data_IF_089909115520
#
_entry.id   IF_089909115520
#
_cell.length_a   1.000
_cell.length_b   1.000
_cell.length_c   1.000
_cell.angle_alpha   90.00
_cell.angle_beta   90.00
_cell.angle_gamma   90.00
#
_symmetry.space_group_name_H-M   'P 1'
#
loop_
_entity.id
_entity.type
_entity.pdbx_description
1 polymer ?
#
# COMPACT_ATOMS: atom_id res chain seq x y z
N UNK A 1 -27.18 -32.16 8.54
CA UNK A 1 -25.88 -31.85 10.02
C UNK A 1 -26.21 -29.78 9.64
N UNK A 2 -26.76 -29.16 10.57
CA UNK A 2 -26.00 -27.70 9.86
C UNK A 2 -24.71 -27.72 10.55
N UNK A 3 -23.92 -26.41 9.97
CA UNK A 3 -22.37 -26.77 10.46
C UNK A 3 -22.84 -25.73 11.85
N UNK A 4 -21.67 -27.00 12.65
CA UNK A 4 -21.92 -26.26 14.49
C UNK A 4 -21.47 -24.80 14.16
N UNK A 5 -21.71 -24.14 15.19
CA UNK A 5 -21.42 -22.17 15.06
C UNK A 5 -20.59 -22.31 15.99
N UNK A 6 -19.04 -22.53 16.05
CA UNK A 6 -18.07 -22.66 16.48
C UNK A 6 -17.93 -21.27 17.41
N UNK A 7 -18.61 -20.96 18.44
CA UNK A 7 -17.88 -19.12 18.77
C UNK A 7 -16.59 -18.93 18.33
N UNK A 8 -16.62 -17.33 17.57
CA UNK A 8 -15.05 -16.98 17.16
C UNK A 8 -14.42 -16.87 18.65
N UNK A 9 -13.19 -17.40 19.31
CA UNK A 9 -12.54 -17.38 20.10
C UNK A 9 -11.96 -15.97 20.39
N UNK A 10 -11.89 -14.97 20.88
CA UNK A 10 -11.55 -13.50 21.45
C UNK A 10 -10.37 -14.21 21.71
N UNK A 11 -9.29 -13.83 21.30
CA UNK A 11 -7.80 -13.88 22.28
C UNK A 11 -7.71 -12.17 23.06
N UNK A 12 -7.07 -12.69 23.62
CA UNK A 12 -6.54 -11.33 24.87
C UNK A 12 -5.76 -10.73 23.34
N UNK A 13 -5.85 -8.66 24.12
CA UNK A 13 -5.14 -7.94 23.15
C UNK A 13 -3.93 -7.89 23.35
N UNK A 14 -3.28 -8.06 22.42
CA UNK A 14 -1.08 -7.72 22.61
C UNK A 14 -1.16 -5.96 23.18
N UNK A 15 -0.79 -6.14 23.89
CA UNK A 15 -0.11 -4.56 24.40
C UNK A 15 1.28 -4.53 24.33
N UNK A 16 1.28 -4.17 22.83
CA UNK A 16 3.03 -3.73 22.34
C UNK A 16 3.80 -2.96 23.20
N UNK A 17 3.85 -2.96 24.57
CA UNK A 17 4.68 -2.36 25.49
C UNK A 17 5.79 -1.63 24.84
N UNK A 18 6.09 -0.47 25.28
CA UNK A 18 7.21 0.45 24.78
C UNK A 18 8.29 -0.11 24.67
N UNK A 19 9.58 0.47 24.09
CA UNK A 19 10.87 0.28 23.65
C UNK A 19 11.97 -0.35 24.69
N UNK A 20 11.59 -0.67 26.01
CA UNK A 20 12.08 -0.95 27.05
C UNK A 20 11.50 -2.68 27.51
N UNK A 21 10.48 -3.35 26.84
CA UNK A 21 10.31 -4.02 27.60
C UNK A 21 10.19 -5.79 26.47
N UNK A 22 11.50 -6.25 27.09
CA UNK A 22 12.48 -7.90 26.74
C UNK A 22 13.00 -7.80 25.71
N UNK A 23 14.46 -8.07 25.42
CA UNK A 23 15.12 -8.03 24.21
C UNK A 23 14.07 -9.49 23.35
N UNK A 24 13.36 -8.30 22.68
CA UNK A 24 13.09 -9.98 21.57
C UNK A 24 13.67 -9.70 20.47
N UNK A 25 14.22 -11.28 20.44
CA UNK A 25 15.34 -11.60 19.70
C UNK A 25 15.37 -11.51 18.48
N UNK A 26 14.24 -11.50 18.25
CA UNK A 26 13.99 -11.35 16.30
C UNK A 26 14.03 -10.03 15.68
N UNK A 27 13.72 -9.43 16.67
CA UNK A 27 13.71 -7.09 16.67
C UNK A 27 14.53 -6.84 16.98
N UNK A 28 15.37 -6.34 15.49
CA UNK A 28 16.51 -5.26 15.66
C UNK A 28 15.97 -3.62 16.04
N UNK A 29 15.99 -3.31 16.92
CA UNK A 29 15.93 -1.68 17.33
C UNK A 29 16.94 -0.98 17.75
N UNK A 30 17.21 0.40 17.13
CA UNK A 30 16.41 0.98 16.47
C UNK A 30 15.78 0.48 15.30
N UNK A 31 14.43 0.38 14.66
CA UNK A 31 14.04 -0.44 12.91
C UNK A 31 14.43 0.65 12.42
N UNK A 32 15.76 0.28 11.56
CA UNK A 32 15.79 1.48 9.84
C UNK A 32 15.68 1.29 9.05
N UNK A 33 14.91 1.50 7.83
CA UNK A 33 15.00 0.97 6.60
C UNK A 33 16.16 0.70 6.30
N UNK A 34 16.18 -0.33 5.57
CA UNK A 34 17.77 -0.50 4.81
C UNK A 34 17.61 -0.11 2.74
N UNK A 35 18.03 0.27 1.91
CA UNK A 35 17.97 0.92 0.61
C UNK A 35 16.54 0.02 -0.21
N UNK A 36 15.73 0.88 -0.64
CA UNK A 36 14.84 0.37 -1.84
C UNK A 36 15.00 -0.09 -2.93
N UNK A 37 14.62 -0.88 -3.42
CA UNK A 37 15.10 -1.98 -4.84
C UNK A 37 13.46 -1.96 -5.35
N UNK A 38 13.85 -1.03 -6.67
CA UNK A 38 12.15 -1.65 -7.16
C UNK A 38 12.38 -3.04 -8.30
N UNK A 39 11.68 -4.09 -7.58
CA UNK A 39 11.71 -5.09 -8.07
C UNK A 39 10.76 -5.94 -9.12
N UNK A 40 9.62 -5.05 -9.21
CA UNK A 40 8.64 -5.14 -10.24
C UNK A 40 7.80 -4.34 -10.40
N UNK A 41 6.58 -3.74 -11.35
CA UNK A 41 5.30 -2.68 -11.42
C UNK A 41 4.07 -3.57 -11.54
N UNK A 42 3.08 -2.88 -12.20
CA UNK A 42 1.93 -3.01 -12.73
C UNK A 42 1.50 -1.36 -13.13
N UNK A 43 0.72 -1.67 -14.44
CA UNK A 43 -0.56 -0.60 -15.00
C UNK A 43 -1.69 -0.86 -14.23
N UNK A 44 -2.63 0.03 -13.86
CA UNK A 44 -4.07 -0.01 -14.04
C UNK A 44 -4.70 1.17 -14.66
N UNK A 45 -5.68 0.54 -15.79
CA UNK A 45 -5.97 1.24 -16.70
C UNK A 45 -7.42 0.53 -16.49
N UNK A 46 -8.45 1.60 -16.48
CA UNK A 46 -9.60 1.39 -16.57
C UNK A 46 -10.61 -0.36 -16.01
N UNK A 47 -10.11 -0.17 -14.69
CA UNK A 47 -9.79 -1.51 -13.71
C UNK A 47 -9.17 -2.61 -13.89
N UNK A 48 -8.64 -2.70 -15.00
CA UNK A 48 -7.37 -3.65 -15.95
C UNK A 48 -6.23 -3.94 -15.18
N UNK A 49 -5.60 -4.37 -14.49
CA UNK A 49 -4.77 -4.81 -14.29
C UNK A 49 -3.36 -5.39 -15.54
N UNK A 50 -2.12 -4.39 -15.81
CA UNK A 50 -1.51 -5.13 -16.54
C UNK A 50 -0.44 -5.33 -15.62
N UNK A 51 0.12 -6.52 -15.68
CA UNK A 51 1.45 -6.66 -14.92
C UNK A 51 2.74 -6.60 -16.07
N UNK A 52 4.01 -6.12 -14.71
CA UNK A 52 5.13 -5.91 -15.68
C UNK A 52 5.13 -4.89 -16.68
N UNK A 53 4.07 -3.72 -16.39
CA UNK A 53 3.71 -2.98 -17.38
C UNK A 53 4.23 -1.07 -16.46
N UNK A 54 4.15 -0.82 -17.75
CA UNK A 54 4.42 0.87 -17.36
C UNK A 54 3.91 1.93 -17.97
N UNK A 55 2.83 1.29 -18.66
CA UNK A 55 1.43 2.13 -19.80
C UNK A 55 0.92 3.01 -19.02
N UNK A 56 0.58 2.82 -17.57
CA UNK A 56 0.14 3.99 -17.03
C UNK A 56 1.12 4.66 -16.03
N UNK A 57 2.52 4.14 -16.60
CA UNK A 57 3.14 5.10 -16.11
C UNK A 57 3.73 6.91 -16.45
N UNK A 58 3.02 7.68 -15.50
CA UNK A 58 3.11 9.39 -15.99
C UNK A 58 4.66 9.67 -15.37
N UNK A 59 4.94 10.71 -16.43
CA UNK A 59 6.39 11.26 -16.00
C UNK A 59 6.39 13.10 -15.56
N UNK A 60 6.88 13.08 -14.76
CA UNK A 60 7.08 14.61 -14.02
C UNK A 60 7.19 15.86 -15.05
N UNK A 61 5.79 16.43 -15.01
CA UNK A 61 6.28 17.78 -15.80
C UNK A 61 5.60 18.71 -15.05
N UNK A 62 6.57 19.86 -15.25
CA UNK A 62 6.50 21.13 -14.30
C UNK A 62 4.82 21.71 -14.49
N UNK A 63 4.05 21.90 -13.78
CA UNK A 63 2.73 22.09 -14.11
C UNK A 63 2.41 23.84 -14.43
N UNK A 64 1.09 23.83 -15.17
CA UNK A 64 1.64 24.88 -16.10
C UNK A 64 0.94 25.63 -15.04
N UNK A 65 0.99 27.43 -15.32
CA UNK A 65 0.70 28.50 -14.55
C UNK A 65 -0.49 28.57 -14.53
N UNK A 66 -1.29 28.76 -13.24
CA UNK A 66 -2.77 29.20 -13.24
C UNK A 66 -3.66 28.24 -13.57
N UNK A 67 -3.34 26.75 -13.32
CA UNK A 67 -4.31 26.18 -13.24
C UNK A 67 -5.94 25.98 -12.23
N UNK A 68 -6.67 25.46 -12.95
CA UNK A 68 -7.74 25.29 -12.30
C UNK A 68 -8.36 23.79 -11.35
N UNK A 69 -8.32 23.48 -10.68
CA UNK A 69 -7.99 21.98 -10.17
C UNK A 69 -10.23 21.50 -10.31
N UNK A 70 -11.01 22.27 -10.22
CA UNK A 70 -12.23 22.23 -10.05
C UNK A 70 -12.53 21.86 -11.54
N UNK A 71 -11.67 21.95 -12.38
CA UNK A 71 -12.44 21.84 -13.83
C UNK A 71 -12.78 20.41 -14.16
N UNK A 72 -13.65 20.03 -14.05
CA UNK A 72 -13.91 18.91 -14.67
C UNK A 72 -15.34 18.20 -13.37
N UNK A 73 -15.07 18.97 -12.71
CA UNK A 73 -15.62 18.12 -10.91
C UNK A 73 -16.78 17.87 -11.39
N UNK A 74 -18.01 18.74 -11.83
CA UNK A 74 -19.63 18.49 -12.04
C UNK A 74 -19.67 17.06 -12.68
N UNK A 75 -19.08 17.06 -13.82
CA UNK A 75 -18.93 15.69 -14.27
C UNK A 75 -18.18 13.83 -13.59
N UNK A 76 -17.15 14.30 -12.82
CA UNK A 76 -17.11 13.68 -12.04
C UNK A 76 -17.71 13.20 -10.69
N UNK A 77 -18.38 14.47 -10.17
CA UNK A 77 -19.21 13.97 -9.26
C UNK A 77 -20.73 13.49 -9.87
N UNK A 78 -20.85 13.48 -10.88
CA UNK A 78 -21.90 12.61 -11.45
C UNK A 78 -21.78 10.99 -11.88
N UNK A 79 -20.01 10.80 -11.48
CA UNK A 79 -19.90 9.49 -12.04
C UNK A 79 -20.63 8.51 -10.72
N UNK A 80 -21.03 7.32 -11.54
CA UNK A 80 -21.10 6.40 -10.30
C UNK A 80 -20.02 5.46 -9.55
N UNK A 81 -19.54 5.93 -8.42
CA UNK A 81 -18.27 5.57 -7.71
C UNK A 81 -18.25 3.72 -7.31
N UNK A 82 -17.65 3.13 -8.35
CA UNK A 82 -17.38 2.12 -8.65
C UNK A 82 -16.51 1.12 -7.19
N UNK A 83 -16.86 1.49 -6.06
CA UNK A 83 -15.61 1.19 -4.69
C UNK A 83 -15.56 -0.48 -4.89
N UNK A 84 -16.30 -1.06 -4.96
CA UNK A 84 -16.07 -2.58 -5.20
C UNK A 84 -15.12 -3.39 -5.75
N UNK A 85 -14.85 -2.69 -7.20
CA UNK A 85 -13.69 -2.66 -8.12
C UNK A 85 -12.59 -2.34 -7.75
N UNK A 86 -12.62 -1.11 -7.61
CA UNK A 86 -11.06 -0.53 -6.57
C UNK A 86 -10.61 -1.00 -5.78
N UNK A 87 -11.53 -1.76 -4.91
CA UNK A 87 -11.22 -2.41 -3.46
C UNK A 87 -10.23 -3.39 -3.51
N UNK A 88 -10.85 -4.45 -4.81
CA UNK A 88 -10.41 -5.81 -5.23
C UNK A 88 -9.11 -5.61 -5.96
N UNK A 89 -8.73 -4.24 -6.57
CA UNK A 89 -7.75 -4.11 -7.25
C UNK A 89 -6.53 -3.52 -6.08
N UNK A 90 -6.88 -3.39 -4.94
CA UNK A 90 -5.82 -3.06 -3.66
C UNK A 90 -5.70 -4.86 -2.79
N UNK A 91 -6.69 -5.93 -3.20
CA UNK A 91 -6.21 -7.02 -2.61
C UNK A 91 -4.88 -7.24 -2.99
N UNK A 92 -4.42 -8.48 -2.76
CA UNK A 92 -2.69 -8.68 -2.69
C UNK A 92 -2.63 -9.76 -3.69
N UNK A 93 -3.69 -9.53 -4.92
CA UNK A 93 -3.70 -10.45 -5.83
C UNK A 93 -2.60 -10.12 -6.79
N UNK A 94 -2.81 -8.69 -7.12
CA UNK A 94 -1.71 -8.12 -8.00
C UNK A 94 -0.42 -7.67 -7.84
N UNK A 95 0.19 -7.83 -6.10
CA UNK A 95 1.02 -7.87 -6.01
C UNK A 95 2.28 -9.54 -6.33
N UNK A 96 1.21 -10.56 -5.91
CA UNK A 96 1.74 -11.54 -5.84
C UNK A 96 1.75 -12.54 -7.62
N UNK A 97 0.88 -11.89 -8.07
CA UNK A 97 0.35 -12.11 -9.35
C UNK A 97 2.05 -11.26 -10.30
N UNK A 98 2.06 -10.01 -9.80
CA UNK A 98 3.27 -9.33 -10.45
C UNK A 98 4.79 -10.12 -10.07
N UNK A 99 4.80 -10.23 -8.96
CA UNK A 99 6.00 -10.96 -8.89
C UNK A 99 6.40 -12.58 -9.32
N UNK A 100 5.21 -13.22 -9.65
CA UNK A 100 5.18 -14.24 -10.36
C UNK A 100 5.38 -14.13 -11.86
N UNK A 101 4.97 -13.27 -12.10
CA UNK A 101 5.14 -13.25 -13.90
C UNK A 101 6.52 -12.07 -13.94
N UNK A 102 6.74 -11.26 -13.47
CA UNK A 102 8.07 -10.78 -13.39
C UNK A 102 9.45 -11.61 -13.30
N UNK A 103 8.80 -13.11 -12.85
CA UNK A 103 9.56 -14.12 -12.49
C UNK A 103 11.07 -13.34 -11.33
N UNK A 104 10.35 -12.93 -10.43
CA UNK A 104 10.90 -12.49 -8.81
C UNK A 104 10.11 -13.07 -8.05
N UNK A 105 10.39 -14.35 -7.98
CA UNK A 105 9.64 -15.20 -7.14
C UNK A 105 10.82 -15.58 -6.00
N UNK A 106 12.08 -15.11 -6.41
CA UNK A 106 12.96 -15.39 -5.04
C UNK A 106 13.03 -14.36 -4.08
N UNK A 107 12.64 -12.94 -4.51
CA UNK A 107 12.48 -11.64 -3.73
C UNK A 107 10.81 -11.64 -2.89
N UNK A 108 10.06 -12.09 -3.72
CA UNK A 108 8.55 -13.30 -2.90
C UNK A 108 9.03 -13.54 -1.74
N UNK A 109 9.94 -14.93 -2.02
CA UNK A 109 9.98 -16.18 -1.16
C UNK A 109 10.86 -15.27 0.23
N UNK A 110 12.26 -14.75 -0.34
CA UNK A 110 13.06 -14.12 0.73
C UNK A 110 12.68 -12.87 1.77
N UNK A 111 10.79 -12.76 1.35
CA UNK A 111 10.46 -11.59 2.21
C UNK A 111 9.82 -12.15 3.48
N UNK A 112 10.07 -11.40 4.48
CA UNK A 112 9.26 -11.78 5.72
C UNK A 112 7.37 -11.53 5.85
N UNK A 113 7.76 -9.99 5.34
CA UNK A 113 5.87 -9.13 4.97
C UNK A 113 6.13 -9.28 3.40
N UNK A 114 4.58 -9.64 3.44
CA UNK A 114 4.03 -8.74 2.08
C UNK A 114 2.76 -8.41 1.66
N UNK A 115 3.17 -7.08 1.81
CA UNK A 115 1.88 -6.18 2.23
C UNK A 115 1.71 -4.77 1.13
N UNK A 116 0.51 -4.02 1.54
CA UNK A 116 0.77 -2.59 0.31
C UNK A 116 1.88 -1.52 1.18
N UNK A 117 1.91 -0.38 0.70
CA UNK A 117 2.48 0.38 1.03
C UNK A 117 2.09 1.48 2.19
N UNK A 118 0.42 1.74 1.19
CA UNK A 118 -0.95 2.08 2.40
C UNK A 118 -0.91 2.05 3.91
N UNK A 119 -0.55 0.38 4.16
CA UNK A 119 -1.01 -0.23 5.59
C UNK A 119 0.18 0.54 6.09
N UNK A 120 1.42 0.15 5.92
CA UNK A 120 2.42 -0.02 6.83
C UNK A 120 2.41 1.88 6.79
N UNK A 121 2.11 2.56 6.25
CA UNK A 121 2.20 3.89 6.34
C UNK A 121 0.76 4.05 7.30
N UNK A 122 -0.18 3.62 7.58
CA UNK A 122 -1.41 4.28 8.48
C UNK A 122 -0.59 3.09 9.79
N UNK A 123 -0.23 2.12 9.75
CA UNK A 123 0.62 1.50 11.01
C UNK A 123 1.60 2.72 11.69
N UNK A 124 2.73 3.00 10.79
CA UNK A 124 3.79 3.77 11.42
C UNK A 124 3.05 5.37 11.48
N UNK A 125 1.77 5.91 11.39
CA UNK A 125 1.14 6.67 11.95
C UNK A 125 0.44 6.75 13.20
N UNK A 126 0.00 5.28 13.23
CA UNK A 126 -0.64 5.18 14.81
C UNK A 126 -2.21 5.34 14.51
N UNK A 127 -2.33 5.22 13.40
CA UNK A 127 -3.81 5.82 12.47
C UNK A 127 -4.45 4.31 12.58
N UNK A 128 -5.68 4.17 13.61
CA UNK A 128 -6.45 3.02 13.35
C UNK A 128 -6.74 2.49 12.06
N UNK A 129 -6.42 0.89 12.09
CA UNK A 129 -6.43 0.29 10.65
C UNK A 129 -6.70 -1.21 10.81
N UNK A 130 -8.02 -1.72 10.21
CA UNK A 130 -8.51 -3.14 10.01
C UNK A 130 -7.90 -3.75 9.04
N UNK A 131 -7.09 -5.04 9.53
CA UNK A 131 -6.08 -5.76 8.68
C UNK A 131 -6.92 -7.13 8.51
N UNK A 132 -6.61 -7.42 7.18
CA UNK A 132 -6.64 -9.38 7.46
C UNK A 132 -5.21 -9.61 7.07
N UNK A 133 -5.15 -10.71 8.14
CA UNK A 133 -3.62 -11.41 7.86
C UNK A 133 -3.63 -13.04 7.81
N UNK A 134 -2.78 -13.22 7.20
CA UNK A 134 -2.31 -14.67 6.82
C UNK A 134 -1.17 -15.13 6.67
N UNK A 135 -0.54 -15.89 7.65
CA UNK A 135 0.97 -16.49 7.73
C UNK A 135 1.17 -17.95 6.75
N UNK A 136 1.91 -17.91 5.73
CA UNK A 136 2.19 -19.28 4.88
C UNK A 136 3.61 -19.43 4.73
N UNK A 137 4.25 -20.55 4.49
CA UNK A 137 5.55 -20.55 4.22
C UNK A 137 6.59 -19.55 4.70
N UNK A 138 6.81 -19.21 5.73
CA UNK A 138 7.35 -18.55 6.27
C UNK A 138 7.27 -16.76 6.40
N UNK A 139 5.91 -16.39 5.56
CA UNK A 139 5.93 -15.04 5.20
C UNK A 139 4.55 -14.46 5.52
N UNK A 140 4.33 -13.13 6.08
CA UNK A 140 3.11 -12.89 6.37
C UNK A 140 2.51 -11.95 5.82
N UNK A 141 1.30 -12.16 5.27
CA UNK A 141 0.72 -11.46 4.12
C UNK A 141 -0.44 -10.62 4.73
N UNK A 142 -0.46 -9.41 4.85
CA UNK A 142 -1.40 -8.07 5.31
C UNK A 142 -1.63 -7.45 4.36
N UNK A 143 -3.66 -7.46 4.38
CA UNK A 143 -4.71 -6.92 3.41
C UNK A 143 -5.22 -5.96 4.48
N UNK A 144 -5.90 -4.92 3.53
CA UNK A 144 -7.03 -3.83 4.85
C UNK A 144 -8.28 -4.68 4.21
N UNK A 145 -8.70 -4.61 5.83
CA UNK A 145 -9.92 -4.74 6.10
C UNK A 145 -10.98 -3.72 5.76
N UNK A 146 -11.23 -3.56 4.70
CA UNK A 146 -11.73 -1.92 4.27
C UNK A 146 -13.86 -2.53 4.76
N UNK A 147 -14.44 -1.96 5.98
CA UNK A 147 -15.45 -2.26 5.98
C UNK A 147 -16.40 -1.50 5.55
N UNK A 148 -17.55 -2.10 4.83
CA UNK A 148 -18.28 -1.58 3.73
C UNK A 148 -18.97 0.13 4.40
N UNK A 149 -19.04 0.01 5.67
CA UNK A 149 -19.60 1.51 6.49
C UNK A 149 -18.67 2.42 6.69
N UNK A 150 -17.72 2.46 6.56
CA UNK A 150 -16.78 3.70 7.14
C UNK A 150 -16.40 4.32 5.77
N UNK A 151 -16.96 4.40 4.11
CA UNK A 151 -16.63 5.14 3.36
C UNK A 151 -17.41 5.90 2.28
N UNK A 152 -18.56 6.29 2.75
CA UNK A 152 -19.65 7.15 2.28
C UNK A 152 -18.97 8.46 2.29
N UNK A 153 -17.46 9.14 1.55
CA UNK A 153 -18.00 10.39 1.16
C UNK A 153 -16.40 10.35 0.18
N UNK A 154 -15.98 9.39 -0.31
CA UNK A 154 -14.74 9.21 -1.38
C UNK A 154 -15.08 9.68 -2.56
N UNK A 155 -16.17 10.71 -2.86
CA UNK A 155 -16.64 11.55 -4.41
C UNK A 155 -16.12 13.25 -3.54
N UNK A 156 -15.24 13.82 -2.51
CA UNK A 156 -15.48 14.85 -2.27
C UNK A 156 -14.72 15.70 -2.94
N UNK A 157 -14.74 17.00 -2.97
CA UNK A 157 -13.89 17.91 -4.18
C UNK A 157 -12.51 17.68 -3.59
N UNK A 158 -11.83 17.68 -2.66
CA UNK A 158 -10.41 17.16 -2.30
C UNK A 158 -10.09 16.70 -3.03
N UNK A 159 -10.27 15.40 -2.92
CA UNK A 159 -9.80 13.89 -3.40
C UNK A 159 -9.48 14.43 -5.23
N UNK A 160 -10.66 14.82 -5.91
CA UNK A 160 -10.79 15.11 -7.03
C UNK A 160 -9.51 15.85 -7.32
N UNK A 161 -9.48 17.17 -7.22
CA UNK A 161 -8.32 18.46 -6.88
C UNK A 161 -6.81 17.65 -6.46
N UNK A 162 -7.38 16.78 -6.03
CA UNK A 162 -5.59 16.13 -5.76
C UNK A 162 -5.38 15.53 -7.23
N UNK A 163 -5.87 14.10 -7.50
CA UNK A 163 -6.21 13.78 -9.21
C UNK A 163 -5.89 14.71 -10.11
N UNK A 164 -6.72 15.81 -9.91
CA UNK A 164 -6.52 16.68 -11.35
C UNK A 164 -5.34 17.89 -10.90
N UNK A 165 -4.58 17.47 -9.99
CA UNK A 165 -2.98 17.99 -10.01
C UNK A 165 -2.10 16.83 -10.20
N UNK A 166 -2.72 15.96 -9.98
CA UNK A 166 -1.50 14.66 -10.35
C UNK A 166 -1.78 14.75 -12.51
N UNK A 167 -3.03 14.92 -12.98
CA UNK A 167 -3.10 14.98 -14.71
C UNK A 167 -2.18 16.22 -14.76
N UNK A 168 -2.36 17.70 -14.32
CA UNK A 168 -1.70 18.78 -14.33
C UNK A 168 -0.20 18.36 -14.00
N UNK A 169 0.52 17.83 -13.87
CA UNK A 169 1.89 17.38 -13.23
C UNK A 169 2.36 16.42 -14.25
N UNK A 170 1.79 15.56 -14.68
CA UNK A 170 2.20 13.91 -15.83
C UNK A 170 2.23 14.41 -17.20
N UNK A 171 2.54 13.35 -17.77
CA UNK A 171 2.71 13.25 -19.11
C UNK A 171 3.24 12.17 -19.46
N UNK A 172 2.70 11.16 -20.38
CA UNK A 172 2.82 9.90 -20.49
C UNK A 172 4.31 9.69 -21.49
N UNK A 173 5.30 10.60 -21.42
CA UNK A 173 6.14 11.30 -22.01
C UNK A 173 7.06 11.70 -21.63
N UNK A 174 8.48 11.24 -21.32
CA UNK A 174 9.38 12.15 -20.89
C UNK A 174 9.48 13.59 -22.20
N UNK A 175 9.22 14.74 -21.27
CA UNK A 175 9.26 16.02 -21.99
C UNK A 175 7.90 16.33 -22.82
N UNK A 176 7.18 15.16 -22.74
CA UNK A 176 5.71 15.68 -23.15
C UNK A 176 4.77 16.77 -22.81
N UNK A 177 3.68 17.07 -22.93
CA UNK A 177 2.72 17.87 -22.62
C UNK A 177 2.26 17.78 -21.56
N UNK A 178 1.81 18.32 -20.32
CA UNK A 178 0.87 17.88 -19.25
C UNK A 178 -0.51 17.26 -19.63
N UNK A 179 -0.79 16.55 -18.48
CA UNK A 179 -2.77 16.51 -18.97
C UNK A 179 -2.32 15.18 -19.87
N UNK A 180 -2.91 14.01 -19.66
CA UNK A 180 -3.58 12.67 -20.79
C UNK A 180 -4.95 13.51 -21.04
N UNK A 181 -5.36 13.52 -22.39
CA UNK A 181 -6.45 13.94 -22.98
C UNK A 181 -7.97 12.59 -22.40
N UNK A 182 -7.42 11.69 -21.25
CA UNK A 182 -8.22 11.25 -21.03
C UNK A 182 -8.24 11.09 -19.36
N UNK A 183 -8.09 12.32 -18.96
CA UNK A 183 -8.40 11.95 -17.51
C UNK A 183 -9.22 11.15 -16.63
N UNK A 184 -8.71 10.25 -16.23
CA UNK A 184 -8.80 8.43 -15.63
C UNK A 184 -8.36 8.70 -14.16
N UNK A 185 -9.34 8.62 -13.17
CA UNK A 185 -9.22 9.13 -11.76
C UNK A 185 -9.04 6.96 -11.34
N UNK A 186 -8.82 5.93 -12.37
CA UNK A 186 -9.43 4.63 -12.22
C UNK A 186 -7.72 4.44 -12.67
N UNK A 187 -7.13 5.30 -13.30
CA UNK A 187 -5.44 4.69 -13.93
C UNK A 187 -4.86 5.09 -13.01
N UNK A 188 -3.73 4.01 -12.72
CA UNK A 188 -2.25 4.52 -12.16
C UNK A 188 -1.27 3.42 -12.32
N UNK A 189 -0.08 4.16 -11.62
CA UNK A 189 1.42 2.86 -11.82
C UNK A 189 1.42 2.41 -10.20
N UNK A 190 1.85 1.51 -10.37
CA UNK A 190 2.29 0.71 -8.71
C UNK A 190 3.78 0.00 -9.26
N UNK A 191 4.60 0.30 -8.32
CA UNK A 191 5.69 -0.10 -7.80
C UNK A 191 6.06 -1.16 -6.92
N UNK A 192 5.98 -2.49 -6.43
CA UNK A 192 6.90 -3.43 -5.99
C UNK A 192 8.09 -3.27 -5.51
N UNK A 193 8.66 -2.70 -4.00
CA UNK A 193 9.27 -2.67 -3.27
C UNK A 193 10.53 -3.88 -2.62
N UNK A 194 11.45 -4.17 -2.75
CA UNK A 194 12.09 -4.81 -1.75
C UNK A 194 13.13 -3.82 -0.93
N UNK A 195 13.05 -4.06 0.24
CA UNK A 195 13.97 -3.76 1.36
C UNK A 195 13.98 -4.64 2.38
N UNK A 196 14.65 -3.76 3.76
CA UNK A 196 14.56 -3.86 5.16
C UNK A 196 14.13 -2.92 6.04
N UNK A 197 13.23 -3.41 7.08
CA UNK A 197 12.87 -3.02 8.19
C UNK A 197 13.40 -3.40 9.48
N UNK A 198 14.71 -2.81 9.78
CA UNK A 198 15.36 -3.66 10.93
C UNK A 198 15.75 -4.77 10.28
N UNK A 199 15.17 -5.97 11.28
CA UNK A 199 15.64 -7.44 10.37
C UNK A 199 14.56 -8.31 9.79
N UNK A 200 13.46 -7.19 9.43
CA UNK A 200 12.46 -7.90 8.43
C UNK A 200 12.99 -7.02 7.08
N UNK A 201 12.77 -8.54 6.16
CA UNK A 201 12.43 -8.25 4.77
C UNK A 201 11.49 -8.27 4.07
N UNK A 202 11.40 -7.00 3.73
CA UNK A 202 9.80 -6.02 3.33
C UNK A 202 9.93 -6.51 1.85
N UNK A 203 8.79 -7.05 1.09
CA UNK A 203 7.97 -6.48 -0.09
C UNK A 203 6.93 -5.79 -0.45
N UNK A 204 6.80 -4.81 -0.51
CA UNK A 204 5.50 -3.46 -0.28
C UNK A 204 5.20 -3.11 -1.66
N UNK A 205 4.02 -2.96 -1.68
CA UNK A 205 3.58 -2.34 -3.23
C UNK A 205 2.92 -1.20 -2.97
N UNK A 206 3.42 0.11 -3.39
CA UNK A 206 3.10 1.54 -3.27
C UNK A 206 2.53 1.71 -4.69
N UNK A 207 1.40 2.58 -4.63
CA UNK A 207 1.45 3.40 -5.69
C UNK A 207 1.90 4.68 -6.43
N UNK A 208 2.44 4.63 -7.00
CA UNK A 208 3.23 6.03 -7.28
C UNK A 208 2.41 7.35 -8.76
N UNK A 209 3.05 8.62 -8.19
CA UNK A 209 2.06 9.35 -8.58
C UNK A 209 2.81 9.58 -10.20
N UNK A 210 3.73 9.67 -10.02
CA UNK A 210 4.74 9.64 -11.60
C UNK A 210 6.17 10.13 -10.81
N UNK A 211 7.65 9.76 -12.01
CA UNK A 211 8.56 9.90 -12.45
C UNK A 211 9.15 10.87 -12.81
N UNK A 212 10.57 11.43 -12.30
CA UNK A 212 11.37 12.48 -13.19
C UNK A 212 11.85 11.53 -14.27
N UNK A 213 11.95 12.65 -15.37
CA UNK A 213 12.19 12.03 -16.78
C UNK A 213 13.81 11.18 -16.80
N UNK A 214 14.66 11.14 -16.17
CA UNK A 214 15.89 10.25 -16.13
C UNK A 214 15.53 8.83 -15.46
N UNK A 215 14.28 8.47 -15.12
CA UNK A 215 14.08 7.17 -14.34
C UNK A 215 14.12 6.15 -15.93
N UNK A 216 13.75 6.78 -17.71
CA UNK A 216 14.09 6.07 -18.01
C UNK A 216 14.97 5.17 -18.72
N UNK A 217 16.42 6.14 -18.16
CA UNK A 217 17.41 5.81 -18.37
C UNK A 217 18.68 4.98 -17.21
N UNK A 218 17.63 5.04 -16.00
CA UNK A 218 18.11 4.68 -14.42
C UNK A 218 16.72 4.00 -13.68
N UNK A 219 16.15 3.01 -13.83
CA UNK A 219 14.87 3.11 -13.65
C UNK A 219 14.82 2.63 -12.12
N UNK A 220 14.27 3.40 -10.98
CA UNK A 220 14.66 2.93 -9.32
C UNK A 220 13.58 3.95 -8.52
N UNK A 221 13.07 3.59 -7.78
CA UNK A 221 12.49 4.65 -6.51
C UNK A 221 12.97 5.99 -6.51
N UNK A 222 14.66 6.23 -6.46
CA UNK A 222 15.10 7.19 -6.36
C UNK A 222 14.54 8.22 -7.61
N UNK A 223 14.09 7.92 -8.12
CA UNK A 223 13.33 8.93 -9.40
C UNK A 223 11.74 9.08 -9.11
N UNK A 224 11.35 8.15 -8.50
CA UNK A 224 9.59 8.77 -7.90
C UNK A 224 9.08 10.21 -7.64
N UNK A 225 8.55 10.56 -7.59
CA UNK A 225 7.57 11.61 -7.37
C UNK A 225 6.15 11.58 -6.64
N UNK A 226 5.89 12.01 -5.92
CA UNK A 226 4.40 12.58 -5.22
C UNK A 226 4.08 13.68 -5.05
N UNK A 227 3.00 13.15 -5.85
CA UNK A 227 2.29 14.64 -6.41
C UNK A 227 1.27 14.95 -4.89
N UNK A 228 1.22 16.65 -4.34
CA UNK A 228 0.09 16.84 -3.62
C UNK A 228 -0.16 17.96 -4.00
N UNK A 229 -1.47 18.28 -2.87
CA UNK A 229 -1.79 19.66 -3.04
C UNK A 229 -2.55 20.22 -1.71
N UNK A 230 -2.33 21.48 -1.32
CA UNK A 230 -2.48 21.97 0.23
C UNK A 230 -3.22 23.03 -0.23
N UNK A 231 -4.34 23.55 0.10
CA UNK A 231 -4.34 25.13 0.48
C UNK A 231 -3.35 25.79 1.10
N UNK A 232 -3.49 26.91 0.45
CA UNK A 232 -1.93 27.95 0.82
C UNK A 232 -2.43 28.31 1.60
N UNK A 233 -1.44 27.88 2.76
CA UNK A 233 -1.11 28.57 4.01
C UNK A 233 -1.00 30.33 4.34
N UNK A 234 -1.44 30.70 5.48
CA UNK A 234 -1.38 32.26 5.60
C UNK A 234 -0.07 31.62 6.06
N UNK A 235 0.85 32.65 5.76
CA UNK A 235 2.71 32.75 5.82
C UNK A 235 2.94 31.98 7.11
N UNK A 236 2.61 31.89 7.59
CA UNK A 236 2.86 31.73 9.58
C UNK A 236 2.18 30.38 9.61
N UNK A 237 1.55 29.69 8.90
CA UNK A 237 1.19 28.22 8.75
C UNK A 237 2.26 26.87 7.97
N UNK A 238 2.56 27.40 7.68
CA UNK A 238 3.96 26.34 6.81
C UNK A 238 4.79 26.36 7.90
N UNK A 239 4.49 25.74 9.28
CA UNK A 239 5.07 25.10 10.46
C UNK A 239 4.81 23.24 10.11
N UNK A 240 6.16 22.71 10.90
CA UNK A 240 6.15 21.62 10.85
C UNK A 240 4.64 20.20 11.17
N UNK A 241 3.57 20.75 10.56
CA UNK A 241 2.40 20.19 10.83
C UNK A 241 2.61 18.70 10.58
N UNK A 242 2.03 17.62 11.48
CA UNK A 242 2.20 16.79 11.16
C UNK A 242 1.43 16.13 10.18
N UNK A 243 0.46 16.11 9.70
CA UNK A 243 0.16 16.19 8.58
C UNK A 243 0.92 16.14 7.07
N UNK A 244 1.88 17.02 6.99
CA UNK A 244 2.66 17.09 6.03
C UNK A 244 3.65 15.63 6.04
N UNK A 245 4.03 15.65 7.64
CA UNK A 245 4.79 14.31 7.48
C UNK A 245 4.13 13.11 6.83
N UNK A 246 3.50 12.94 6.79
CA UNK A 246 2.65 11.82 6.18
C UNK A 246 2.99 11.72 4.88
N UNK A 247 3.49 12.67 4.14
CA UNK A 247 3.93 12.94 2.36
C UNK A 247 5.58 11.97 2.79
N UNK A 248 5.99 12.59 3.86
CA UNK A 248 7.39 12.24 3.58
C UNK A 248 7.28 10.55 4.16
N UNK A 249 6.26 10.07 5.41
CA UNK A 249 6.37 8.31 5.76
C UNK A 249 5.79 7.87 4.31
N UNK A 250 5.12 7.94 3.82
CA UNK A 250 4.55 7.70 2.34
C UNK A 250 5.43 7.13 1.54
N UNK A 251 6.73 8.81 1.20
CA UNK A 251 7.29 8.45 -0.07
C UNK A 251 8.80 7.73 0.31
N UNK A 252 9.04 8.03 1.63
CA UNK A 252 10.14 7.50 2.39
C UNK A 252 10.21 5.91 2.62
N UNK A 253 9.26 5.34 2.77
CA UNK A 253 8.64 4.02 3.16
C UNK A 253 9.00 2.91 1.50
N UNK A 254 8.74 3.60 0.20
CA UNK A 254 9.03 2.64 -0.94
C UNK A 254 10.32 3.74 -1.79
N UNK A 255 10.85 4.39 -0.75
CA UNK A 255 12.00 4.68 -1.51
C UNK A 255 12.18 6.31 -2.41
N UNK A 256 11.09 6.85 -2.57
CA UNK A 256 10.43 8.35 -3.00
C UNK A 256 11.61 9.28 -2.53
N UNK A 257 12.13 10.42 -3.33
CA UNK A 257 13.01 11.08 -2.90
C UNK A 257 12.35 12.92 -2.96
N UNK A 258 11.06 12.89 -3.73
CA UNK A 258 11.11 14.41 -4.36
C UNK A 258 9.58 13.85 -4.05
N UNK A 259 9.03 15.55 -3.09
CA UNK A 259 7.09 15.44 -2.78
C UNK A 259 7.36 16.93 -3.97
N UNK A 260 6.06 17.17 -4.77
CA UNK A 260 5.94 18.47 -5.47
C UNK A 260 4.65 18.48 -4.82
N UNK A 261 4.35 19.86 -4.13
CA UNK A 261 3.22 20.36 -3.82
C UNK A 261 2.99 21.50 -4.33
N UNK A 262 1.09 22.00 -4.84
CA UNK A 262 0.68 23.03 -5.31
C UNK A 262 0.12 23.29 -4.53
N UNK A 263 -0.28 24.66 -3.98
CA UNK A 263 -0.41 25.43 -3.16
C UNK A 263 -1.82 25.95 -3.77
N UNK A 264 -2.78 25.15 -3.33
CA UNK A 264 -4.52 26.17 -3.81
C UNK A 264 -4.93 26.75 -3.26
N UNK A 265 -5.50 27.89 -3.54
CA UNK A 265 -6.43 28.95 -3.16
C UNK A 265 -8.17 27.81 -2.72
N UNK A 266 -8.65 29.10 -1.74
CA UNK A 266 -9.96 28.08 -1.40
C UNK A 266 -10.93 27.64 -2.31
N UNK A 267 -10.49 28.17 -3.80
CA UNK A 267 -11.43 28.23 -4.93
C UNK A 267 -10.92 27.22 -6.14
N UNK A 268 -9.70 26.50 -5.59
CA UNK A 268 -8.65 25.42 -6.31
C UNK A 268 -8.32 25.69 -7.40
N UNK A 269 -7.88 27.13 -7.38
CA UNK A 269 -6.59 28.06 -8.13
C UNK A 269 -4.87 27.68 -7.65
N UNK A 270 -4.25 27.13 -8.36
CA UNK A 270 -3.29 27.40 -8.09
C UNK A 270 -2.02 28.38 -8.94
N UNK A 271 -1.31 29.31 -8.45
CA UNK A 271 -0.72 30.33 -9.62
C UNK A 271 0.37 29.76 -9.38
N UNK A 272 0.93 30.50 -10.68
CA UNK A 272 2.08 30.02 -11.12
C UNK A 272 3.51 29.95 -9.64
N UNK A 273 3.48 30.76 -9.02
CA UNK A 273 4.58 30.75 -8.08
C UNK A 273 4.40 29.89 -6.90
N UNK A 274 3.01 28.92 -7.05
CA UNK A 274 2.61 28.32 -5.92
C UNK A 274 2.98 26.62 -6.16
N UNK A 275 4.27 26.85 -6.22
CA UNK A 275 4.75 25.03 -6.08
C UNK A 275 5.60 25.18 -5.04
N UNK A 276 6.01 23.79 -4.65
CA UNK A 276 6.86 23.85 -3.83
C UNK A 276 7.28 22.25 -4.08
N UNK A 277 9.13 22.45 -4.34
CA UNK A 277 9.04 20.70 -4.83
C UNK A 277 10.22 20.67 -3.50
N UNK A 278 9.69 19.56 -2.65
CA UNK A 278 10.17 19.57 -1.44
C UNK A 278 11.14 18.03 -1.45
N UNK A 279 12.36 17.78 -0.62
CA UNK A 279 12.95 16.55 -0.24
C UNK A 279 12.02 15.94 0.78
N UNK A 280 12.30 14.48 0.48
CA UNK A 280 11.63 13.49 1.52
C UNK A 280 12.22 13.70 2.81
N UNK A 281 11.32 13.53 3.48
CA UNK A 281 12.23 13.12 5.23
C UNK A 281 12.30 12.10 5.71
N UNK A 282 13.31 11.71 5.94
CA UNK A 282 13.29 9.91 6.59
C UNK A 282 12.20 9.97 7.68
N UNK A 283 11.54 8.86 7.62
CA UNK A 283 10.14 8.56 8.72
C UNK A 283 10.90 8.78 10.28
N UNK A 284 10.68 9.35 10.88
CA UNK A 284 11.26 9.11 12.38
C UNK A 284 11.16 8.03 12.77
N UNK A 285 12.63 7.15 13.71
CA UNK A 285 13.04 6.08 13.89
C UNK A 285 11.82 5.58 14.59
N UNK A 286 11.29 6.60 15.82
CA UNK A 286 9.66 5.37 16.78
C UNK A 286 8.61 4.98 15.77
N UNK A 287 8.68 5.32 14.63
CA UNK A 287 7.51 5.32 13.82
C UNK A 287 7.65 4.22 12.87
N UNK A 288 9.17 3.67 12.67
CA UNK A 288 9.59 2.86 12.28
C UNK A 288 9.57 1.44 12.95
N UNK A 289 9.89 1.62 14.75
CA UNK A 289 10.42 1.10 15.70
C UNK A 289 8.30 0.21 15.79
N UNK A 290 7.70 1.32 16.02
CA UNK A 290 6.57 0.99 15.88
C UNK A 290 5.92 0.22 14.89
N UNK A 291 6.30 0.49 13.48
CA UNK A 291 5.82 -0.71 12.30
C UNK A 291 6.45 -2.20 13.15
N UNK A 292 7.99 -2.06 12.87
CA UNK A 292 8.63 -3.12 13.01
C UNK A 292 8.20 -4.20 14.29
N UNK A 293 7.69 -3.32 14.90
CA UNK A 293 7.14 -4.15 16.85
C UNK A 293 5.43 -4.65 16.02
N UNK A 294 5.06 -4.31 15.41
CA UNK A 294 3.25 -4.38 14.94
C UNK A 294 3.83 -5.46 13.68
N UNK A 295 4.59 -5.39 13.38
CA UNK A 295 4.84 -6.87 12.15
C UNK A 295 5.36 -8.36 12.95
N UNK A 296 6.34 -7.80 13.33
CA UNK A 296 6.77 -8.82 14.49
C UNK A 296 5.62 -9.74 15.57
N UNK A 297 5.15 -8.79 15.87
CA UNK A 297 3.87 -9.36 16.49
C UNK A 297 2.81 -10.09 16.13
N UNK A 298 2.86 -9.70 15.07
CA UNK A 298 1.82 -10.43 13.92
C UNK A 298 2.40 -12.30 13.45
N UNK A 299 4.00 -11.67 13.24
CA UNK A 299 4.39 -12.88 12.68
C UNK A 299 4.52 -14.02 13.99
N UNK A 300 4.71 -13.17 15.05
CA UNK A 300 5.12 -14.33 16.79
C UNK A 300 3.59 -15.15 16.77
N UNK A 301 2.55 -13.97 17.05
CA UNK A 301 1.00 -14.66 16.83
C UNK A 301 0.87 -15.68 15.83
N UNK A 302 1.15 -15.40 14.74
CA UNK A 302 0.98 -16.86 13.54
C UNK A 302 1.88 -17.87 13.45
N UNK A 303 3.26 -17.80 14.40
CA UNK A 303 3.92 -18.59 14.40
C UNK A 303 3.57 -19.27 15.87
N UNK A 304 3.29 -19.32 16.89
CA UNK A 304 2.40 -19.88 18.15
C UNK A 304 1.13 -20.32 17.98
N UNK A 305 0.23 -20.18 16.78
CA UNK A 305 -0.72 -20.12 15.89
C UNK A 305 -0.97 -21.00 14.67
N UNK A 306 0.09 -21.78 14.69
CA UNK A 306 0.16 -22.23 12.96
C UNK A 306 -1.14 -22.92 12.38
N UNK A 307 -1.14 -22.92 10.83
CA UNK A 307 -2.16 -23.57 10.67
C UNK A 307 -2.53 -24.32 10.35
N UNK A 308 -3.67 -25.41 10.99
CA UNK A 308 -4.20 -26.53 10.98
C UNK A 308 -3.50 -27.37 9.76
N UNK A 309 -2.49 -28.20 10.20
CA UNK A 309 -2.22 -29.72 9.09
C UNK A 309 -3.09 -30.56 9.64
N UNK A 310 -3.35 -31.27 8.05
CA UNK A 310 -4.07 -32.28 7.72
C UNK A 310 -3.53 -33.38 6.35
N UNK A 311 -2.98 -34.52 7.30
CA UNK A 311 -3.02 -35.71 6.22
C UNK A 311 -3.58 -35.72 4.91
N UNK A 312 -2.47 -35.63 4.06
CA UNK A 312 -3.25 -35.48 2.26
C UNK A 312 -4.22 -34.38 1.81
N UNK A 313 -4.68 -33.16 2.86
CA UNK A 313 -5.09 -32.33 2.04
C UNK A 313 -4.46 -30.63 2.66
N UNK A 314 -4.53 -30.00 2.55
CA UNK A 314 -4.45 -29.01 2.25
C UNK A 314 -5.67 -28.23 2.84
N UNK A 315 -5.54 -27.65 4.46
CA UNK A 315 -6.68 -27.49 5.67
C UNK A 315 -6.32 -26.23 4.69
N UNK A 316 -7.82 -25.29 5.13
CA UNK A 316 -7.65 -24.26 4.66
C UNK A 316 -6.73 -22.79 6.10
N UNK A 317 -6.23 -22.22 5.00
CA UNK A 317 -5.07 -20.83 6.18
C UNK A 317 -6.15 -20.68 7.01
N UNK A 318 -5.26 -20.31 8.34
CA UNK A 318 -5.68 -19.07 9.27
C UNK A 318 -5.86 -17.93 8.54
N UNK A 319 -6.82 -17.06 9.09
CA UNK A 319 -7.16 -15.88 8.94
C UNK A 319 -7.28 -15.32 9.86
N UNK A 320 -6.12 -14.43 10.44
CA UNK A 320 -6.59 -13.46 11.61
C UNK A 320 -7.01 -11.97 10.98
N UNK A 321 -7.92 -11.67 11.81
CA UNK A 321 -8.61 -10.35 12.05
C UNK A 321 -7.29 -9.27 12.76
N UNK A 322 -6.61 -8.23 13.11
CA UNK A 322 -5.92 -7.80 12.99
C UNK A 322 -6.08 -6.00 13.29
N UNK A 323 -6.71 -5.34 14.42
CA UNK A 323 -6.70 -3.98 14.92
C UNK A 323 -5.50 -3.20 15.36
N UNK A 324 -4.97 -2.49 14.46
CA UNK A 324 -4.10 -1.92 15.01
C UNK A 324 -4.33 -0.59 15.18
N UNK A 325 -3.55 -0.14 16.19
CA UNK A 325 -3.50 1.52 17.39
C UNK A 325 -2.51 2.07 16.81
N UNK A 326 -2.39 2.98 17.76
CA UNK A 326 -0.89 3.59 17.98
C UNK A 326 0.18 2.78 18.85
N UNK A 327 -0.52 1.95 19.72
CA UNK A 327 -0.25 1.33 21.05
C UNK A 327 -0.40 -0.20 21.17
N UNK A 328 -1.18 -0.70 20.49
CA UNK A 328 -1.76 -2.17 21.03
C UNK A 328 -2.13 -2.65 19.54
N UNK A 329 -2.10 -3.99 18.92
CA UNK A 329 -2.80 -4.89 18.54
C UNK A 329 -3.96 -5.52 18.87
N UNK A 330 -5.12 -5.60 18.27
CA UNK A 330 -6.14 -6.80 19.17
C UNK A 330 -5.86 -7.69 17.85
N UNK A 331 -6.19 -8.88 18.32
CA UNK A 331 -5.74 -10.22 17.05
C UNK A 331 -7.22 -11.17 17.69
N UNK A 332 -8.21 -11.71 16.71
CA UNK A 332 -8.90 -12.38 16.49
C UNK A 332 -8.40 -13.39 15.68
N UNK A 333 -9.17 -14.70 15.58
CA UNK A 333 -9.62 -15.43 14.42
C UNK A 333 -10.90 -14.99 13.12
N UNK A 334 -11.08 -15.35 12.07
CA UNK A 334 -11.78 -14.67 11.29
C UNK A 334 -12.52 -16.00 11.09
N UNK A 335 -13.79 -16.41 11.39
CA UNK A 335 -14.61 -17.49 11.13
C UNK A 335 -14.64 -17.88 9.67
N UNK A 336 -15.14 -18.86 9.60
CA UNK A 336 -15.14 -19.58 7.81
C UNK A 336 -16.59 -18.73 7.18
N UNK A 337 -16.84 -18.34 7.83
CA UNK A 337 -18.28 -17.67 6.56
C UNK A 337 -18.07 -16.34 6.90
N UNK A 338 -16.97 -15.82 7.72
CA UNK A 338 -16.16 -14.57 7.35
C UNK A 338 -15.43 -14.60 6.24
N UNK A 339 -14.57 -15.48 6.21
CA UNK A 339 -13.80 -15.79 5.02
C UNK A 339 -14.20 -16.27 3.72
N UNK A 340 -15.71 -17.01 3.37
CA UNK A 340 -16.50 -17.46 2.21
C UNK A 340 -16.93 -15.68 1.70
N UNK A 341 -17.47 -14.85 2.62
CA UNK A 341 -18.10 -13.56 2.78
C UNK A 341 -16.82 -12.45 2.42
N UNK A 342 -15.94 -12.68 2.41
CA UNK A 342 -14.60 -11.89 1.74
C UNK A 342 -14.16 -12.49 0.80
N UNK A 343 -14.08 -13.39 0.44
CA UNK A 343 -13.95 -13.98 -0.90
C UNK A 343 -15.39 -14.41 -2.16
N UNK A 344 -16.61 -14.06 -1.38
CA UNK A 344 -17.67 -13.70 -2.31
C UNK A 344 -17.56 -13.55 -3.93
N UNK A 345 -17.54 -14.32 -5.01
CA UNK A 345 -17.99 -13.52 -6.15
C UNK A 345 -16.17 -13.46 -6.69
N UNK A 346 -15.28 -13.14 -5.89
CA UNK A 346 -13.90 -12.76 -6.59
C UNK A 346 -13.20 -14.55 -7.34
N UNK A 347 -11.85 -14.51 -7.48
CA UNK A 347 -10.85 -15.21 -7.54
C UNK A 347 -11.01 -16.36 -6.44
N UNK A 348 -10.58 -17.45 -6.64
CA UNK A 348 -10.52 -18.64 -5.90
C UNK A 348 -9.59 -18.42 -4.65
N UNK A 349 -9.93 -18.39 -3.41
CA UNK A 349 -9.04 -18.62 -2.60
C UNK A 349 -8.27 -19.45 -1.20
N UNK A 350 -7.51 -19.63 -0.90
CA UNK A 350 -7.33 -20.38 0.38
C UNK A 350 -6.77 -19.31 1.39
N UNK A 351 -7.73 -18.73 2.49
CA UNK A 351 -7.41 -17.57 3.91
C UNK A 351 -7.61 -15.98 2.53
N UNK A 352 -7.18 -15.82 2.83
CA UNK A 352 -6.30 -14.26 1.83
C UNK A 352 -5.95 -14.52 0.28
N UNK A 353 -5.53 -15.57 0.28
CA UNK A 353 -4.31 -15.59 -0.99
C UNK A 353 -5.04 -16.57 -2.41
N UNK A 354 -4.44 -16.31 -3.26
CA UNK A 354 -5.48 -16.63 -4.33
C UNK A 354 -5.00 -17.94 -4.60
N UNK A 355 -5.88 -18.91 -4.78
CA UNK A 355 -5.09 -20.64 -4.86
C UNK A 355 -4.09 -20.54 -6.27
N UNK A 356 -4.46 -19.46 -7.20
CA UNK A 356 -3.64 -19.87 -8.60
C UNK A 356 -2.29 -19.29 -7.89
N UNK A 357 -1.83 -18.52 -7.08
CA UNK A 357 -0.54 -17.67 -6.98
C UNK A 357 -0.49 -19.15 -5.83
N UNK A 358 -0.74 -19.72 -4.60
CA UNK A 358 -0.19 -21.30 -4.15
C UNK A 358 0.27 -22.16 -5.03
N UNK A 359 -0.59 -22.75 -6.13
CA UNK A 359 -0.04 -23.44 -6.99
C UNK A 359 1.15 -23.07 -7.68
N UNK A 360 1.13 -21.63 -7.96
CA UNK A 360 2.46 -21.40 -9.02
C UNK A 360 3.54 -21.16 -7.90
N UNK A 361 3.55 -21.46 -6.65
CA UNK A 361 4.95 -21.25 -5.42
C UNK A 361 5.31 -22.49 -5.63
N UNK A 362 4.47 -23.77 -5.54
CA UNK A 362 4.19 -25.06 -5.34
C UNK A 362 5.43 -25.22 -6.65
N UNK A 363 4.84 -24.94 -7.59
CA UNK A 363 5.65 -25.41 -8.74
C UNK A 363 7.29 -25.08 -9.33
N UNK A 364 7.16 -23.66 -9.03
CA UNK A 364 8.85 -22.84 -8.62
C UNK A 364 9.67 -23.59 -7.47
N UNK A 365 8.89 -24.08 -6.37
CA UNK A 365 9.95 -24.77 -5.56
C UNK A 365 10.30 -26.31 -5.90
N UNK A 366 9.31 -26.83 -6.22
CA UNK A 366 9.45 -28.40 -7.20
C UNK A 366 10.92 -28.65 -8.15
N UNK A 367 10.52 -26.59 -9.13
CA UNK A 367 11.90 -26.70 -9.75
C UNK A 367 12.97 -25.80 -9.55
N UNK A 368 12.82 -25.51 -8.21
CA UNK A 368 14.36 -25.37 -7.67
C UNK A 368 15.05 -26.45 -7.01
N UNK A 369 14.13 -27.90 -6.44
CA UNK A 369 14.61 -28.69 -5.79
C UNK A 369 15.19 -29.53 -6.96
N UNK A 370 15.22 -29.47 -8.24
CA UNK A 370 15.89 -30.12 -9.32
C UNK A 370 16.89 -30.01 -10.14
#
# INVERSE_FOLDING_TARGET
MPPTNTPSRSLPSIRLLAAADEPNPHLVLPALLGPATQTACFSVEKGTVIVDSIRSLGYFVQPQTNIDLRRGLVEYMRKPYRLREFMRIKRLDNVLEMCLKARKSAELLNADVVTWRGILTKIALGTKIDLNVSYHDGILYVEDHATPKGRISLCDESTFMGHKFEDYCTSQRPGGPAGSSLFDLDTFWAAGITRTLGSLNLLLVGEVDCVNPDYRTDPGPQHYVELKTKLVPQPELWSNHERDRKWDVQSHLIGGTQIVAGLRSQNGIIKASDYRKLEVRETPPGRLDWLARVLQALIDHCKQNPNPWRRGNAAPLRVWRAEARKDHVNIREVTAQEIEAMNKGGVPRNGILPVSYLQGLANRKKQARV
#
